data_IF_081429872496
#
_entry.id   IF_081429872496
#
_cell.length_a   1.000
_cell.length_b   1.000
_cell.length_c   1.000
_cell.angle_alpha   90.00
_cell.angle_beta   90.00
_cell.angle_gamma   90.00
#
_symmetry.space_group_name_H-M   'P 1'
#
loop_
_entity.id
_entity.type
_entity.pdbx_description
1 polymer ?
#
# COMPACT_ATOMS: atom_id res chain seq x y z
N UNK A 1 26.97 -29.47 5.84
CA UNK A 1 25.98 -27.86 6.21
C UNK A 1 24.63 -28.13 5.93
N UNK A 2 23.43 -28.30 6.40
CA UNK A 2 22.09 -28.62 6.41
C UNK A 2 21.94 -27.36 5.58
N UNK A 3 21.27 -27.01 4.50
CA UNK A 3 20.94 -26.46 4.47
C UNK A 3 19.09 -26.13 4.79
N UNK A 4 19.17 -25.11 5.51
CA UNK A 4 17.81 -25.25 6.47
C UNK A 4 17.16 -24.33 4.60
N UNK A 5 15.94 -25.39 4.59
CA UNK A 5 14.94 -24.66 3.24
C UNK A 5 13.74 -23.45 4.27
N UNK A 6 14.47 -22.39 3.85
CA UNK A 6 13.53 -20.96 4.67
C UNK A 6 12.67 -20.99 4.34
N UNK A 7 11.75 -21.24 3.64
CA UNK A 7 9.98 -20.74 3.23
C UNK A 7 9.19 -22.37 3.32
N UNK A 8 8.59 -22.62 3.44
CA UNK A 8 7.19 -23.57 2.66
C UNK A 8 7.35 -23.92 1.06
N UNK A 9 7.33 -22.69 0.56
CA UNK A 9 7.07 -22.84 -0.41
C UNK A 9 8.53 -23.63 -1.42
N UNK A 10 9.25 -23.17 -0.63
CA UNK A 10 10.67 -24.32 -1.14
C UNK A 10 10.40 -25.61 -0.91
N UNK A 11 9.32 -26.44 0.13
CA UNK A 11 8.52 -27.23 -0.13
C UNK A 11 8.50 -27.88 -1.21
N UNK A 12 7.61 -27.46 -2.24
CA UNK A 12 6.75 -27.36 -2.83
C UNK A 12 7.60 -27.75 -4.27
N UNK A 13 7.33 -28.47 -5.29
CA UNK A 13 7.99 -28.71 -6.45
C UNK A 13 6.59 -28.76 -7.81
N UNK A 14 7.06 -27.87 -8.48
CA UNK A 14 6.28 -28.13 -9.85
C UNK A 14 6.12 -29.13 -10.70
N UNK A 15 5.01 -29.87 -10.82
CA UNK A 15 5.08 -30.87 -11.87
C UNK A 15 4.07 -30.72 -12.86
N UNK A 16 5.05 -30.19 -14.13
CA UNK A 16 4.53 -29.53 -15.10
C UNK A 16 4.05 -31.04 -15.76
N UNK A 17 3.30 -30.39 -17.02
CA UNK A 17 2.49 -31.05 -17.89
C UNK A 17 3.42 -31.56 -19.20
N UNK A 18 2.95 -32.34 -19.68
CA UNK A 18 3.54 -32.90 -20.93
C UNK A 18 4.31 -32.20 -22.11
N UNK A 19 3.54 -31.42 -22.14
CA UNK A 19 3.27 -30.71 -23.49
C UNK A 19 3.63 -29.04 -23.32
N UNK A 20 4.86 -28.72 -23.49
CA UNK A 20 5.54 -27.06 -23.43
C UNK A 20 4.66 -26.33 -24.03
N UNK A 21 3.71 -25.28 -23.99
CA UNK A 21 3.69 -24.19 -24.81
C UNK A 21 4.23 -23.52 -25.70
N UNK A 22 4.41 -22.85 -26.65
CA UNK A 22 4.89 -21.56 -27.24
C UNK A 22 5.17 -19.98 -26.41
N UNK A 23 5.82 -19.90 -26.22
CA UNK A 23 6.36 -18.39 -25.15
C UNK A 23 5.22 -17.47 -26.17
N UNK A 24 4.66 -17.63 -27.31
CA UNK A 24 4.88 -16.33 -28.41
C UNK A 24 2.58 -16.69 -27.98
N UNK A 25 2.18 -17.80 -27.48
CA UNK A 25 1.04 -18.22 -27.34
C UNK A 25 0.95 -18.21 -25.78
N UNK A 26 1.58 -17.40 -24.73
CA UNK A 26 1.26 -16.81 -23.58
C UNK A 26 1.09 -15.86 -23.62
N UNK A 27 0.26 -15.20 -22.86
CA UNK A 27 0.01 -13.58 -22.12
C UNK A 27 0.94 -12.62 -22.40
N UNK A 28 0.98 -12.00 -22.98
CA UNK A 28 2.06 -10.48 -23.20
C UNK A 28 2.60 -10.24 -21.36
N UNK A 29 3.64 -9.83 -21.34
CA UNK A 29 4.04 -9.18 -20.22
C UNK A 29 3.19 -7.84 -19.62
N UNK A 30 2.96 -7.01 -20.72
CA UNK A 30 1.89 -6.03 -20.56
C UNK A 30 0.46 -6.02 -19.92
N UNK A 31 0.36 -7.72 -20.09
CA UNK A 31 -1.11 -7.35 -19.50
C UNK A 31 -1.05 -8.63 -17.86
N UNK A 32 0.01 -8.92 -17.62
CA UNK A 32 0.96 -9.56 -16.45
C UNK A 32 0.86 -8.16 -15.29
N UNK A 33 1.33 -6.75 -15.54
CA UNK A 33 1.51 -5.46 -15.27
C UNK A 33 0.10 -4.99 -14.00
N UNK A 34 -1.02 -5.61 -14.69
CA UNK A 34 -2.26 -5.29 -14.89
C UNK A 34 -2.69 -5.91 -13.11
N UNK A 35 -1.88 -7.11 -13.09
CA UNK A 35 -1.94 -8.12 -12.05
C UNK A 35 -1.00 -7.84 -10.23
N UNK A 36 -0.73 -6.96 -10.77
CA UNK A 36 0.84 -5.91 -10.00
C UNK A 36 0.42 -4.88 -9.04
N UNK A 37 0.31 -4.94 -7.77
CA UNK A 37 0.42 -3.56 -6.96
C UNK A 37 1.68 -3.49 -6.26
N UNK A 38 2.09 -2.46 -5.59
CA UNK A 38 3.03 -2.26 -4.82
C UNK A 38 2.38 -2.18 -3.88
N UNK A 39 3.32 -2.70 -2.78
CA UNK A 39 3.18 -3.06 -1.46
C UNK A 39 2.90 -1.32 -0.82
N UNK A 40 1.77 -1.45 0.00
CA UNK A 40 1.40 -0.13 0.93
C UNK A 40 2.22 0.19 1.82
N UNK A 41 2.86 1.27 1.33
CA UNK A 41 3.87 2.21 2.40
C UNK A 41 3.59 3.30 2.31
N UNK A 42 3.89 3.82 3.53
CA UNK A 42 2.83 5.58 3.50
C UNK A 42 4.10 6.31 3.20
N UNK A 43 3.73 7.15 2.52
CA UNK A 43 4.26 8.79 2.60
C UNK A 43 5.02 9.00 4.15
N UNK A 44 5.77 9.28 4.36
CA UNK A 44 6.85 9.69 5.99
C UNK A 44 7.61 8.02 6.11
N UNK A 45 7.30 7.03 6.14
CA UNK A 45 7.83 5.69 5.82
C UNK A 45 8.43 5.72 4.84
N UNK A 46 8.16 6.02 3.17
CA UNK A 46 8.92 6.75 2.71
C UNK A 46 9.08 8.16 2.13
N UNK A 47 9.98 8.67 1.37
CA UNK A 47 10.22 10.05 1.72
C UNK A 47 9.24 9.62 -0.05
N UNK A 48 9.02 11.11 -0.50
CA UNK A 48 7.73 11.96 -1.26
C UNK A 48 8.26 11.25 -2.19
N UNK A 49 9.64 11.61 -2.91
CA UNK A 49 9.95 11.25 -3.96
C UNK A 49 10.16 9.84 -4.62
N UNK A 50 10.55 8.65 -3.63
CA UNK A 50 10.37 7.44 -3.53
C UNK A 50 8.93 6.88 -4.02
N UNK A 51 7.69 7.39 -2.76
CA UNK A 51 6.43 7.45 -3.01
C UNK A 51 5.79 7.77 -4.21
N UNK A 52 6.12 9.02 -4.87
CA UNK A 52 5.92 9.29 -6.24
C UNK A 52 6.16 8.75 -7.29
N UNK A 53 7.69 7.88 -7.35
CA UNK A 53 8.09 7.05 -8.03
C UNK A 53 7.55 6.24 -8.36
N UNK A 54 7.19 5.34 -7.78
CA UNK A 54 6.37 4.34 -6.92
C UNK A 54 4.88 4.19 -7.90
N UNK A 55 4.35 5.57 -7.61
CA UNK A 55 2.94 5.91 -8.28
C UNK A 55 3.21 6.24 -9.67
N UNK A 56 4.22 6.82 -10.41
CA UNK A 56 4.09 6.91 -11.64
C UNK A 56 4.81 5.98 -12.58
N UNK A 57 5.75 4.81 -11.54
CA UNK A 57 5.90 3.84 -12.52
C UNK A 57 4.77 2.81 -12.59
N UNK A 58 4.14 2.80 -11.25
CA UNK A 58 3.09 1.06 -11.91
C UNK A 58 1.66 1.87 -13.09
N UNK A 59 1.73 3.73 -12.73
CA UNK A 59 0.11 3.71 -13.56
C UNK A 59 0.98 3.72 -15.22
N UNK A 60 2.36 4.07 -15.20
CA UNK A 60 2.99 3.88 -16.79
C UNK A 60 2.73 2.32 -17.19
N UNK A 61 2.78 1.52 -16.37
CA UNK A 61 2.59 -0.06 -16.89
C UNK A 61 1.83 -0.27 -16.68
N UNK A 62 0.66 0.34 -16.41
CA UNK A 62 -0.89 -0.35 -15.99
C UNK A 62 -1.16 -0.87 -14.69
N UNK A 63 -0.32 -1.07 -14.27
CA UNK A 63 -0.41 -1.35 -12.59
C UNK A 63 -1.12 -0.62 -11.20
N UNK A 64 -0.76 -1.23 -10.49
CA UNK A 64 -1.35 -0.18 -9.06
C UNK A 64 -0.56 -0.24 -8.51
N UNK A 65 -0.47 1.33 -7.80
CA UNK A 65 0.02 1.65 -6.31
C UNK A 65 -1.31 1.75 -5.34
N UNK A 66 -0.06 1.64 -3.90
CA UNK A 66 -0.70 2.20 -2.89
C UNK A 66 -0.33 3.57 -2.10
N UNK A 67 -1.31 3.90 -1.31
CA UNK A 67 -0.87 5.36 -1.14
C UNK A 67 -0.42 4.77 0.48
N UNK A 68 -0.54 3.59 0.96
CA UNK A 68 -0.31 3.20 2.53
C UNK A 68 -1.46 4.17 3.06
N UNK A 69 -0.81 3.96 4.73
CA UNK A 69 -1.77 4.34 5.88
C UNK A 69 -1.60 6.08 5.77
N UNK A 70 -0.87 6.77 5.30
CA UNK A 70 -0.25 8.12 5.37
C UNK A 70 -1.21 9.27 4.95
N UNK A 71 -2.08 9.40 4.29
CA UNK A 71 -2.88 10.21 3.53
C UNK A 71 -2.25 10.12 1.84
N UNK A 72 -2.34 11.21 1.09
CA UNK A 72 -1.64 11.49 0.14
C UNK A 72 -2.41 12.64 -0.29
N UNK A 73 -1.27 14.04 -1.15
CA UNK A 73 -0.97 14.96 -1.16
C UNK A 73 -2.15 15.24 -2.08
N UNK A 74 -3.07 16.09 -2.41
CA UNK A 74 -3.80 16.36 -3.52
C UNK A 74 -3.44 17.35 -4.32
N UNK A 75 -2.11 17.78 -4.47
CA UNK A 75 -1.69 17.96 -5.89
C UNK A 75 -1.36 17.24 -6.63
N UNK A 76 -1.25 15.67 -6.43
CA UNK A 76 -1.00 14.48 -6.97
C UNK A 76 -2.33 13.77 -7.30
N UNK A 77 -3.43 14.46 -6.89
CA UNK A 77 -4.59 14.52 -8.08
C UNK A 77 -4.75 14.57 -9.15
N UNK A 78 -5.50 13.70 -10.17
CA UNK A 78 -5.62 14.18 -11.99
C UNK A 78 -4.06 13.84 -12.37
N UNK A 79 -3.16 13.67 -11.56
CA UNK A 79 -1.73 13.57 -12.51
C UNK A 79 -0.96 12.18 -12.32
N UNK A 80 -0.57 11.77 -13.03
CA UNK A 80 0.53 10.28 -13.25
C UNK A 80 0.58 10.10 -11.40
N UNK A 81 0.97 10.29 -10.96
CA UNK A 81 1.15 10.80 -9.27
C UNK A 81 0.25 9.62 -8.35
N UNK A 82 -0.68 10.14 -8.64
CA UNK A 82 -1.99 9.23 -7.94
C UNK A 82 -1.50 7.91 -7.60
N UNK A 83 -1.91 7.53 -6.91
CA UNK A 83 -1.96 6.49 -6.03
C UNK A 83 -3.42 5.53 -6.11
N UNK A 84 -3.34 4.52 -7.02
CA UNK A 84 -4.85 3.49 -7.64
C UNK A 84 -5.47 3.55 -6.38
N UNK A 85 -4.45 3.01 -5.72
CA UNK A 85 -5.27 2.34 -4.46
C UNK A 85 -4.86 3.01 -3.36
N UNK A 86 -6.08 3.59 -2.60
CA UNK A 86 -6.25 4.70 -1.18
C UNK A 86 -6.05 3.72 0.33
N UNK A 87 -5.28 3.30 1.27
CA UNK A 87 -5.58 2.85 2.01
C UNK A 87 -6.45 3.72 3.00
N UNK A 88 -7.23 2.73 3.77
CA UNK A 88 -7.89 3.34 5.50
C UNK A 88 -8.01 2.64 6.19
N UNK A 89 -6.58 2.76 6.96
CA UNK A 89 -6.55 2.36 8.63
C UNK A 89 -6.82 3.02 9.55
N UNK A 90 -6.46 2.21 11.03
CA UNK A 90 -7.09 2.97 12.08
C UNK A 90 -7.10 4.20 12.73
N UNK A 91 -6.09 4.54 12.56
CA UNK A 91 -5.82 6.02 12.23
C UNK A 91 -6.42 7.24 11.38
N UNK A 92 -6.76 6.83 9.96
CA UNK A 92 -7.70 7.46 9.84
C UNK A 92 -6.87 8.69 9.40
N UNK A 93 -5.55 8.82 9.36
CA UNK A 93 -4.63 9.71 8.40
C UNK A 93 -4.80 10.28 7.39
N UNK A 94 -5.52 11.49 7.14
CA UNK A 94 -5.41 11.67 5.51
C UNK A 94 -6.21 11.37 4.81
N UNK A 95 -7.36 10.82 5.50
CA UNK A 95 -8.35 10.43 4.95
C UNK A 95 -9.37 11.61 4.90
N UNK A 96 -9.81 11.54 4.08
CA UNK A 96 -10.64 12.95 3.69
C UNK A 96 -12.30 12.48 2.38
N UNK A 97 -12.63 12.94 2.49
CA UNK A 97 -13.79 12.90 0.66
C UNK A 97 -12.79 13.16 -0.51
N UNK A 98 -12.25 14.00 -0.45
CA UNK A 98 -11.19 14.35 -1.38
C UNK A 98 -10.33 13.27 -1.93
N UNK A 99 -9.85 12.67 -0.61
CA UNK A 99 -8.82 11.08 -1.18
C UNK A 99 -9.88 10.17 -1.50
N UNK A 100 -11.11 10.01 -1.01
CA UNK A 100 -11.61 8.60 -1.24
C UNK A 100 -12.39 8.79 -2.61
N UNK A 101 -12.75 9.95 -3.51
CA UNK A 101 -13.28 9.66 -4.43
C UNK A 101 -11.82 9.45 -5.67
N UNK A 102 -10.95 10.32 -5.41
CA UNK A 102 -9.57 9.78 -6.37
C UNK A 102 -8.94 8.41 -6.20
N UNK A 103 -9.87 7.43 -5.50
CA UNK A 103 -9.44 6.20 -5.44
C UNK A 103 -10.00 5.48 -6.63
N UNK A 104 -9.57 4.51 -7.18
CA UNK A 104 -9.84 3.22 -8.16
C UNK A 104 -10.32 2.21 -7.18
N UNK A 105 -9.29 2.04 -6.10
CA UNK A 105 -9.91 0.64 -5.08
C UNK A 105 -9.64 2.00 -3.36
N UNK A 106 -10.34 1.52 -2.49
CA UNK A 106 -10.27 1.58 -1.33
C UNK A 106 -10.37 0.27 -0.31
N UNK A 107 -8.76 0.41 0.20
CA UNK A 107 -8.21 -0.56 0.83
C UNK A 107 -8.78 -0.82 2.48
N UNK A 108 -9.46 -1.19 2.71
CA UNK A 108 -9.29 -1.44 4.51
C UNK A 108 -8.60 -2.17 5.09
N UNK A 109 -7.45 -1.34 5.65
CA UNK A 109 -6.81 -1.96 6.61
C UNK A 109 -7.09 -2.60 7.64
N UNK A 110 -6.73 -4.03 8.08
CA UNK A 110 -6.85 -4.56 9.75
C UNK A 110 -5.99 -4.85 10.12
N UNK A 111 -4.70 -5.17 8.93
CA UNK A 111 -3.75 -5.18 9.81
C UNK A 111 -2.64 -5.74 9.05
N UNK A 112 -1.40 -6.09 9.27
CA UNK A 112 -0.03 -6.02 8.46
C UNK A 112 0.88 -7.13 8.93
N UNK A 113 1.35 -7.75 8.04
CA UNK A 113 2.15 -9.27 8.56
C UNK A 113 2.90 -8.96 9.36
N UNK A 114 4.04 -7.53 9.66
CA UNK A 114 5.16 -7.55 10.25
C UNK A 114 4.72 -7.44 12.11
N UNK A 115 3.57 -7.24 12.14
CA UNK A 115 2.82 -6.27 13.02
C UNK A 115 1.18 -6.33 13.40
N UNK A 116 0.98 -7.64 13.54
CA UNK A 116 -0.91 -8.23 13.16
C UNK A 116 -1.24 -7.48 14.21
N UNK A 117 -0.40 -7.18 15.41
CA UNK A 117 -1.47 -7.13 16.62
C UNK A 117 -1.26 -5.53 17.10
N UNK A 118 -0.59 -4.78 16.13
CA UNK A 118 -0.71 -3.14 16.26
C UNK A 118 -0.77 -2.18 14.95
N UNK A 119 -1.01 -0.94 15.45
CA UNK A 119 -1.11 -0.42 14.62
C UNK A 119 0.01 0.36 13.72
N UNK A 120 -0.18 0.91 13.17
CA UNK A 120 0.95 2.14 12.32
C UNK A 120 1.77 2.52 13.25
N UNK A 121 2.95 2.72 12.80
CA UNK A 121 4.05 3.75 13.93
C UNK A 121 4.30 4.68 12.84
N UNK A 122 4.59 5.93 13.19
CA UNK A 122 5.91 7.04 12.56
C UNK A 122 6.52 7.75 13.39
N UNK A 123 7.25 7.45 13.71
CA UNK A 123 8.38 7.78 14.52
C UNK A 123 8.51 9.59 14.62
N UNK A 124 8.40 10.73 15.47
CA UNK A 124 8.28 12.18 15.43
C UNK A 124 9.62 12.44 14.91
N UNK A 125 10.54 12.59 14.56
CA UNK A 125 11.64 13.00 14.46
C UNK A 125 11.18 13.10 12.32
N UNK A 126 10.30 11.81 12.27
CA UNK A 126 9.78 11.49 10.74
C UNK A 126 8.80 12.46 10.26
N UNK A 127 8.00 13.11 11.38
CA UNK A 127 6.65 13.98 11.30
C UNK A 127 6.89 15.32 10.58
N UNK A 128 7.74 15.86 9.89
CA UNK A 128 7.77 16.91 9.27
C UNK A 128 6.48 17.61 9.13
N UNK A 129 6.88 19.20 9.13
CA UNK A 129 5.44 20.22 8.92
C UNK A 129 4.92 19.16 7.86
N UNK A 130 5.46 18.71 6.51
CA UNK A 130 4.76 18.33 5.11
C UNK A 130 3.30 16.87 5.57
N UNK A 131 4.39 16.28 6.51
CA UNK A 131 3.91 14.85 6.94
C UNK A 131 2.49 14.90 7.83
N UNK A 132 2.57 16.05 8.72
CA UNK A 132 1.83 16.62 9.54
C UNK A 132 0.76 17.13 8.80
N UNK A 133 0.79 18.20 8.23
CA UNK A 133 -0.38 18.98 7.67
C UNK A 133 -0.95 17.64 6.66
N UNK A 134 -0.29 17.04 5.78
CA UNK A 134 -1.19 15.63 5.03
C UNK A 134 -2.16 14.60 6.29
N UNK A 135 -1.52 14.73 7.35
CA UNK A 135 -1.85 13.19 8.32
C UNK A 135 -3.10 14.62 9.39
N UNK A 136 -3.28 16.00 9.55
CA UNK A 136 -3.77 16.61 10.18
C UNK A 136 -3.87 16.18 11.50
N UNK A 137 -1.77 16.70 11.72
CA UNK A 137 -1.36 15.98 13.13
C UNK A 137 -0.20 17.12 13.28
N UNK A 138 0.48 17.15 14.66
CA UNK A 138 1.26 18.34 15.08
C UNK A 138 2.69 17.84 14.46
N UNK A 139 3.67 18.64 13.64
CA UNK A 139 4.59 18.60 13.52
C UNK A 139 5.79 17.66 14.64
N UNK A 140 6.93 16.90 14.72
CA UNK A 140 7.33 16.34 15.36
C UNK A 140 6.88 15.39 16.50
N UNK A 141 5.86 15.28 16.22
CA UNK A 141 4.58 14.11 17.69
C UNK A 141 4.97 13.12 16.92
N UNK A 142 5.32 11.78 17.57
CA UNK A 142 5.11 10.70 16.83
C UNK A 142 3.65 9.97 16.93
N UNK A 143 3.82 9.60 15.80
CA UNK A 143 1.83 9.15 15.62
C UNK A 143 1.91 7.33 15.72
N UNK A 144 1.18 6.98 16.47
CA UNK A 144 0.97 5.57 16.36
C UNK A 144 -0.94 5.76 16.33
N UNK A 145 -0.96 4.64 15.42
CA UNK A 145 -2.42 4.33 15.19
C UNK A 145 -2.67 2.93 16.50
N UNK A 146 -4.18 3.06 16.69
CA UNK A 146 -5.00 2.30 17.28
C UNK A 146 -4.76 1.01 16.94
N UNK A 147 -4.62 -0.33 17.52
CA UNK A 147 -4.89 -1.56 17.31
C UNK A 147 -6.17 -1.26 17.73
N UNK A 148 -7.45 -1.90 16.84
CA UNK A 148 -8.60 -2.22 16.27
C UNK A 148 -9.16 -3.36 15.82
N UNK A 149 -9.28 -4.52 16.77
CA UNK A 149 -9.86 -5.95 16.70
C UNK A 149 -11.10 -5.74 16.10
N UNK A 150 -12.20 -4.55 16.11
CA UNK A 150 -13.19 -4.69 15.94
C UNK A 150 -13.62 -3.62 14.91
N UNK A 151 -14.65 -4.07 14.25
CA UNK A 151 -15.12 -3.11 13.01
C UNK A 151 -16.29 -2.60 14.19
N UNK A 152 -16.05 -1.57 14.62
CA UNK A 152 -17.50 -1.53 15.22
C UNK A 152 -18.48 -0.60 14.00
N UNK A 153 -19.61 -1.37 14.08
CA UNK A 153 -20.93 -1.43 13.07
C UNK A 153 -21.48 -0.24 13.47
N UNK A 154 -21.15 0.48 12.75
CA UNK A 154 -22.13 2.21 13.15
C UNK A 154 -24.08 1.65 12.89
N UNK A 155 -24.45 0.98 14.23
CA UNK A 155 -25.98 0.95 14.60
C UNK A 155 -26.35 1.90 14.57
N UNK A 156 -26.97 2.65 13.91
CA UNK A 156 -27.88 3.84 13.82
C UNK A 156 -28.94 3.54 14.76
N UNK A 157 -28.57 4.63 15.62
CA UNK A 157 -30.03 5.44 16.34
C UNK A 157 -30.71 6.09 15.48
#
# INVERSE_FOLDING_TARGET
MSVRQPRCANLLAITPGENAVNIADVEPASELFKRFDTAAMSIGALSPEAHEALAEAMNSIGGNSNSGEGGEDPARYGTNKVSRIKQVASGRFGVTPAYLVNADVIQIKVAQGAKPGEGGQLPGDKVTPYIAKLRYSVPGVTLISRRRTTISTLSRT
#
